data_IF_770084679569
#
_entry.id   IF_770084679569
#
_cell.length_a   1.000
_cell.length_b   1.000
_cell.length_c   1.000
_cell.angle_alpha   90.00
_cell.angle_beta   90.00
_cell.angle_gamma   90.00
#
_symmetry.space_group_name_H-M   'P 1'
#
loop_
_entity.id
_entity.type
_entity.pdbx_description
1 polymer ?
#
# COMPACT_ATOMS: atom_id res chain seq x y z
N UNK A 1 46.38 7.75 -17.14
CA UNK A 1 46.03 8.31 -15.53
C UNK A 1 45.36 9.39 -15.53
N UNK A 2 43.85 9.10 -14.79
CA UNK A 2 43.25 10.47 -14.80
C UNK A 2 42.02 9.75 -13.37
N UNK A 3 42.85 9.47 -12.11
CA UNK A 3 41.96 9.02 -10.98
C UNK A 3 40.56 9.55 -10.81
N UNK A 4 39.68 8.60 -10.36
CA UNK A 4 38.11 9.29 -10.63
C UNK A 4 38.21 10.22 -8.89
N UNK A 5 37.57 10.74 -9.55
CA UNK A 5 37.07 11.55 -7.47
C UNK A 5 35.91 11.20 -7.41
N UNK A 6 35.89 10.00 -7.06
CA UNK A 6 35.10 9.56 -6.00
C UNK A 6 34.24 10.73 -5.02
N UNK A 7 33.41 11.98 -6.10
CA UNK A 7 32.54 12.53 -4.81
C UNK A 7 31.59 11.87 -4.52
N UNK A 8 31.46 11.65 -3.19
CA UNK A 8 30.79 11.31 -2.19
C UNK A 8 30.01 12.87 -2.27
N UNK A 9 28.89 12.37 -2.79
CA UNK A 9 27.51 13.46 -2.38
C UNK A 9 27.65 13.25 -1.31
N UNK A 10 27.50 14.06 -0.66
CA UNK A 10 26.91 14.67 0.76
C UNK A 10 25.37 14.56 0.89
N UNK A 11 24.06 13.61 1.27
CA UNK A 11 23.10 14.04 1.43
C UNK A 11 22.62 15.36 1.71
N UNK A 12 21.61 15.44 1.14
CA UNK A 12 21.17 16.34 0.98
C UNK A 12 19.71 16.18 2.66
N UNK A 13 20.16 17.34 3.84
CA UNK A 13 19.19 17.28 4.99
C UNK A 13 17.94 17.28 4.96
N UNK A 14 17.15 16.64 5.46
CA UNK A 14 15.69 16.78 5.29
C UNK A 14 14.82 17.04 6.72
N UNK A 15 14.61 17.86 7.10
CA UNK A 15 13.43 18.02 8.38
C UNK A 15 12.33 17.38 7.84
N UNK A 16 11.92 16.36 8.48
CA UNK A 16 10.74 16.24 8.95
C UNK A 16 9.61 16.38 9.89
N UNK A 17 8.75 16.68 9.91
CA UNK A 17 8.13 17.32 11.08
C UNK A 17 6.49 17.40 11.20
N UNK A 18 6.33 16.38 12.23
CA UNK A 18 5.12 15.29 11.87
C UNK A 18 4.49 14.94 13.60
N UNK A 19 3.44 14.99 14.06
CA UNK A 19 3.51 14.66 15.51
C UNK A 19 3.12 13.06 15.46
N UNK A 20 3.31 12.86 14.45
CA UNK A 20 2.70 11.18 14.47
C UNK A 20 4.16 10.22 14.35
N UNK A 21 4.34 9.48 15.06
CA UNK A 21 5.29 8.81 15.15
C UNK A 21 5.85 7.90 13.90
N UNK A 22 4.41 7.72 13.57
CA UNK A 22 4.26 6.55 12.64
C UNK A 22 4.65 7.20 11.04
N UNK A 23 3.77 8.60 11.11
CA UNK A 23 4.05 9.32 9.85
C UNK A 23 5.41 9.57 9.37
N UNK A 24 6.31 10.03 10.96
CA UNK A 24 7.69 10.23 10.68
C UNK A 24 8.73 9.05 10.25
N UNK A 25 8.39 7.66 10.38
CA UNK A 25 9.00 6.55 10.51
C UNK A 25 8.90 6.07 9.06
N UNK A 26 7.40 6.39 8.67
CA UNK A 26 7.28 5.69 6.99
C UNK A 26 8.12 6.72 6.13
N UNK A 27 8.12 8.51 6.56
CA UNK A 27 8.91 9.23 5.82
C UNK A 27 10.02 8.72 5.51
N UNK A 28 11.22 8.44 6.90
CA UNK A 28 12.66 8.42 7.12
C UNK A 28 13.09 7.26 6.02
N UNK A 29 11.86 5.81 6.32
CA UNK A 29 11.73 4.40 5.56
C UNK A 29 12.49 4.73 4.10
N UNK A 30 11.46 5.72 3.74
CA UNK A 30 11.39 5.74 2.00
C UNK A 30 12.19 6.64 1.97
N UNK A 31 13.21 7.70 2.50
CA UNK A 31 13.55 8.60 1.72
C UNK A 31 14.95 8.70 2.74
N UNK A 32 15.40 8.14 3.76
CA UNK A 32 16.73 7.99 3.87
C UNK A 32 17.90 7.51 3.01
N UNK A 33 17.68 6.59 2.25
CA UNK A 33 18.69 6.23 1.08
C UNK A 33 19.27 7.54 0.44
N UNK A 34 18.21 8.78 0.57
CA UNK A 34 18.59 9.59 -0.31
C UNK A 34 18.97 10.73 0.34
N UNK A 35 18.86 11.19 1.42
CA UNK A 35 18.53 11.76 2.26
C UNK A 35 18.94 11.94 3.33
N UNK A 36 19.77 12.81 4.50
CA UNK A 36 19.91 12.65 5.91
C UNK A 36 18.76 13.60 6.58
N UNK A 37 17.88 12.31 7.13
CA UNK A 37 16.95 12.65 7.82
C UNK A 37 16.76 13.27 9.14
N UNK A 38 16.33 14.39 9.04
CA UNK A 38 16.40 14.77 10.66
C UNK A 38 14.93 15.19 11.07
N UNK A 39 14.77 14.53 12.55
CA UNK A 39 12.88 14.90 12.70
C UNK A 39 12.34 15.67 13.84
N UNK A 40 11.52 16.03 13.96
CA UNK A 40 11.02 17.00 14.83
C UNK A 40 9.71 16.22 14.91
N UNK A 41 9.06 16.16 16.51
CA UNK A 41 7.39 15.85 17.31
C UNK A 41 6.31 16.97 17.11
N UNK A 42 7.18 18.17 16.52
CA UNK A 42 6.30 18.77 16.38
C UNK A 42 6.77 20.84 16.13
N UNK A 43 5.91 21.94 16.04
CA UNK A 43 6.57 22.94 15.34
C UNK A 43 7.57 23.52 16.33
N UNK A 44 7.24 23.24 17.48
CA UNK A 44 8.17 23.92 18.21
C UNK A 44 9.94 23.40 18.09
N UNK A 45 9.43 21.83 18.12
CA UNK A 45 11.04 20.83 17.78
C UNK A 45 11.45 21.16 16.30
N UNK A 46 11.01 21.81 15.72
CA UNK A 46 11.08 21.77 14.25
C UNK A 46 11.67 23.55 14.32
N UNK A 47 11.21 24.61 15.12
CA UNK A 47 11.47 25.95 15.52
C UNK A 47 12.89 25.90 15.89
N UNK A 48 13.09 24.85 16.99
CA UNK A 48 14.52 25.20 17.46
C UNK A 48 15.66 24.00 16.79
N UNK A 49 15.14 23.26 15.90
CA UNK A 49 16.12 22.36 14.85
C UNK A 49 17.08 23.88 14.07
N UNK A 50 15.86 24.29 13.39
CA UNK A 50 16.27 25.63 12.48
C UNK A 50 17.27 26.71 13.11
N UNK A 51 16.88 27.22 14.44
CA UNK A 51 17.06 28.34 14.96
C UNK A 51 18.66 28.05 15.82
N UNK A 52 19.15 27.02 16.13
CA UNK A 52 20.13 26.51 16.93
C UNK A 52 21.06 25.69 16.17
N UNK A 53 20.87 25.12 14.92
CA UNK A 53 21.20 24.65 14.14
C UNK A 53 21.82 25.18 12.99
N UNK A 54 22.79 25.50 12.61
CA UNK A 54 23.61 26.08 10.79
C UNK A 54 24.43 24.88 10.95
N UNK A 55 24.57 24.37 9.18
CA UNK A 55 23.36 25.03 7.95
C UNK A 55 22.24 24.88 8.30
N UNK A 56 21.16 25.29 7.83
CA UNK A 56 19.55 25.06 7.93
C UNK A 56 19.92 24.30 6.57
N UNK A 57 18.77 23.18 7.03
CA UNK A 57 18.12 21.86 6.39
C UNK A 57 17.98 22.58 5.32
N UNK A 58 18.30 21.18 4.22
CA UNK A 58 17.86 21.68 2.34
C UNK A 58 16.65 21.90 1.90
N UNK A 59 15.79 20.83 2.81
CA UNK A 59 14.48 21.13 2.44
C UNK A 59 13.40 20.54 4.30
N UNK A 60 11.76 21.25 4.41
CA UNK A 60 11.52 20.99 5.05
C UNK A 60 10.28 19.91 4.63
N UNK A 61 9.53 18.81 5.22
CA UNK A 61 8.20 18.44 5.11
C UNK A 61 7.68 18.89 6.35
N UNK A 62 6.46 19.37 6.69
CA UNK A 62 5.85 19.90 7.62
C UNK A 62 3.96 19.57 7.58
N UNK A 63 3.90 18.75 8.60
CA UNK A 63 2.82 18.90 9.12
C UNK A 63 2.12 20.02 9.32
N UNK A 64 0.81 20.44 8.98
CA UNK A 64 -0.39 21.52 9.43
C UNK A 64 -0.93 21.10 11.26
N UNK A 65 -1.05 19.73 11.33
CA UNK A 65 -1.80 19.48 12.33
C UNK A 65 -1.08 18.96 13.28
N UNK A 66 -0.43 19.87 14.26
CA UNK A 66 0.35 18.96 15.22
C UNK A 66 -0.10 20.09 16.53
N UNK A 67 0.15 19.33 17.90
CA UNK A 67 0.64 19.81 18.61
C UNK A 67 0.96 21.09 19.21
N UNK A 68 1.11 21.69 20.78
CA UNK A 68 1.95 22.90 20.97
C UNK A 68 1.62 24.18 19.73
N UNK A 69 2.55 23.91 18.51
CA UNK A 69 2.58 24.61 17.38
C UNK A 69 2.18 23.91 15.94
N UNK A 70 1.26 24.46 15.23
CA UNK A 70 0.81 24.21 14.35
C UNK A 70 1.65 24.63 13.27
N UNK A 71 1.71 23.77 12.04
CA UNK A 71 2.57 24.02 10.33
C UNK A 71 2.48 25.58 10.15
N UNK A 72 1.24 26.22 10.38
CA UNK A 72 0.63 27.62 9.88
C UNK A 72 1.52 28.53 10.84
N UNK A 73 1.75 28.19 12.04
CA UNK A 73 2.48 29.02 12.89
C UNK A 73 3.79 28.73 13.25
N UNK A 74 4.27 27.69 12.41
CA UNK A 74 5.66 27.70 11.95
C UNK A 74 6.34 28.54 10.90
N UNK A 75 5.67 28.25 9.87
CA UNK A 75 5.47 29.22 8.63
C UNK A 75 5.61 30.90 8.80
N UNK A 76 4.50 30.99 9.94
CA UNK A 76 4.80 32.73 9.74
C UNK A 76 5.72 32.90 10.92
N UNK A 77 6.28 31.78 11.97
CA UNK A 77 7.26 32.11 12.59
C UNK A 77 8.76 32.38 11.80
N UNK A 78 8.97 31.56 10.47
CA UNK A 78 9.99 31.48 10.03
C UNK A 78 9.85 33.15 9.19
N UNK A 79 8.90 33.41 8.45
CA UNK A 79 8.45 34.61 7.70
C UNK A 79 8.59 36.07 8.50
N UNK A 80 8.38 36.14 9.99
CA UNK A 80 8.67 36.97 10.90
C UNK A 80 10.06 36.97 11.29
N UNK A 81 10.60 35.82 11.17
CA UNK A 81 12.34 36.08 11.67
C UNK A 81 13.23 35.65 10.58
N UNK A 82 12.67 36.42 8.85
CA UNK A 82 13.33 36.40 7.82
C UNK A 82 13.85 34.84 7.55
N UNK A 83 13.74 33.98 7.76
CA UNK A 83 14.32 32.83 7.72
C UNK A 83 13.77 31.91 6.42
N UNK A 84 14.13 32.71 5.35
CA UNK A 84 14.14 31.74 4.17
C UNK A 84 15.40 31.07 3.32
N UNK A 85 14.17 30.49 1.77
CA UNK A 85 15.58 29.70 1.81
C UNK A 85 15.29 28.41 1.95
N UNK A 86 14.52 27.51 2.50
CA UNK A 86 14.20 26.38 3.26
C UNK A 86 12.85 26.12 2.22
N UNK A 87 12.97 25.23 1.06
CA UNK A 87 11.89 24.73 0.24
C UNK A 87 10.75 23.80 1.21
N UNK A 88 9.85 23.95 1.26
CA UNK A 88 8.49 23.59 2.58
C UNK A 88 7.93 22.76 1.70
N UNK A 89 7.25 21.81 1.81
CA UNK A 89 5.98 20.74 1.68
C UNK A 89 5.36 20.84 2.65
N UNK A 90 4.08 21.17 2.40
CA UNK A 90 2.95 20.98 3.90
C UNK A 90 2.63 19.13 3.25
N UNK A 91 2.52 18.75 4.55
CA UNK A 91 1.41 17.69 4.29
C UNK A 91 0.45 17.74 5.42
N UNK A 92 -1.12 17.69 5.02
CA UNK A 92 -2.01 17.85 6.20
C UNK A 92 -2.70 16.43 5.77
N UNK A 93 -3.50 16.41 7.12
CA UNK A 93 -4.90 15.47 6.40
C UNK A 93 -6.15 16.11 6.09
N UNK A 94 -6.33 17.70 6.37
CA UNK A 94 -7.21 18.45 5.69
C UNK A 94 -6.62 19.03 4.52
N UNK A 95 -6.88 18.59 3.37
CA UNK A 95 -6.34 19.39 2.27
C UNK A 95 -7.46 19.88 1.50
N UNK A 96 -8.29 21.40 2.39
CA UNK A 96 -9.19 22.28 2.21
C UNK A 96 -8.56 23.69 1.71
N UNK A 97 -9.29 24.05 0.64
CA UNK A 97 -9.30 25.15 -0.73
C UNK A 97 -8.83 26.44 0.64
N UNK A 98 -9.08 26.38 1.82
CA UNK A 98 -8.59 27.89 2.83
C UNK A 98 -7.00 27.16 3.06
N UNK A 99 -6.69 25.91 3.43
CA UNK A 99 -5.74 25.56 3.74
C UNK A 99 -4.65 25.68 2.77
N UNK A 100 -5.08 25.21 1.28
CA UNK A 100 -3.99 25.46 0.50
C UNK A 100 -3.74 27.05 -0.34
N UNK A 101 -5.08 27.61 -0.07
CA UNK A 101 -4.59 29.25 -0.22
C UNK A 101 -3.76 30.23 0.58
N UNK A 102 -4.29 29.21 1.87
CA UNK A 102 -2.87 29.99 3.07
C UNK A 102 -1.58 29.84 2.91
N UNK A 103 -1.54 28.31 2.56
CA UNK A 103 -0.32 28.17 2.22
C UNK A 103 0.50 28.30 1.28
N UNK A 104 -0.22 28.74 0.09
CA UNK A 104 0.30 29.63 -0.88
C UNK A 104 0.85 30.87 -0.82
N UNK A 105 0.26 31.76 0.30
CA UNK A 105 0.62 32.77 0.61
C UNK A 105 2.12 32.47 1.47
N UNK A 106 2.47 31.71 1.57
CA UNK A 106 4.05 31.65 2.38
C UNK A 106 4.94 31.36 1.30
N UNK A 107 4.64 30.58 0.35
CA UNK A 107 5.52 30.42 -0.64
C UNK A 107 5.87 29.10 -0.96
N UNK A 108 5.43 28.06 -0.51
CA UNK A 108 5.39 26.45 -0.67
C UNK A 108 5.71 25.85 -1.58
N UNK A 109 6.37 24.76 -1.46
CA UNK A 109 7.15 24.30 -2.68
C UNK A 109 6.19 23.71 -3.05
N UNK A 110 4.89 22.75 -2.39
CA UNK A 110 4.45 21.67 -2.71
C UNK A 110 3.26 21.75 -1.24
N UNK A 111 1.83 21.39 -1.64
CA UNK A 111 1.16 20.70 -0.91
C UNK A 111 0.10 19.08 -0.75
N UNK A 112 0.51 18.49 0.36
CA UNK A 112 0.56 17.20 0.09
C UNK A 112 -0.48 17.00 1.23
N UNK A 113 -2.02 16.06 0.50
CA UNK A 113 -2.56 15.60 1.65
C UNK A 113 -2.56 13.76 1.95
N UNK A 114 -2.52 13.76 3.14
CA UNK A 114 -2.30 12.73 3.96
C UNK A 114 -3.49 11.55 3.68
N UNK A 115 -3.92 10.71 3.36
CA UNK A 115 -2.16 9.99 2.82
C UNK A 115 -1.12 10.19 2.00
N UNK A 116 -0.41 10.33 2.44
CA UNK A 116 0.52 10.70 1.23
C UNK A 116 1.48 9.50 0.57
N UNK A 117 1.14 9.63 -1.07
CA UNK A 117 2.26 8.66 -1.88
C UNK A 117 3.78 9.43 -1.49
N UNK A 118 4.45 8.20 -0.85
CA UNK A 118 6.06 8.66 -0.57
C UNK A 118 6.98 8.83 -1.69
N UNK A 119 6.11 7.47 -2.47
CA UNK A 119 7.16 7.96 -4.01
C UNK A 119 7.19 8.81 -4.69
N UNK A 120 6.24 9.29 -4.76
CA UNK A 120 5.67 11.11 -5.21
C UNK A 120 6.51 11.96 -4.27
N UNK A 121 6.68 11.67 -2.84
CA UNK A 121 7.41 13.04 -2.41
C UNK A 121 8.77 12.77 -2.96
N UNK A 122 9.18 11.32 -2.77
CA UNK A 122 10.53 11.26 -3.18
C UNK A 122 10.84 11.77 -4.46
N UNK A 123 10.35 11.35 -5.37
CA UNK A 123 10.70 11.80 -6.80
C UNK A 123 10.52 13.36 -7.04
N UNK A 124 9.48 13.94 -6.39
CA UNK A 124 9.36 15.56 -5.98
C UNK A 124 10.40 16.19 -5.37
N UNK A 125 11.39 15.75 -4.29
CA UNK A 125 12.56 15.69 -3.39
C UNK A 125 13.81 15.81 -4.12
N UNK A 126 13.98 14.88 -5.57
CA UNK A 126 14.56 14.35 -6.35
C UNK A 126 14.67 15.27 -7.52
N UNK A 127 13.78 15.05 -7.90
CA UNK A 127 13.81 16.43 -8.79
C UNK A 127 13.99 18.03 -8.43
N UNK A 128 13.93 18.30 -7.14
CA UNK A 128 14.11 19.74 -6.83
C UNK A 128 15.38 19.80 -6.39
N UNK A 129 16.07 18.83 -6.25
CA UNK A 129 17.53 18.93 -5.70
C UNK A 129 18.66 18.30 -6.88
N UNK A 130 18.19 18.00 -8.26
CA UNK A 130 18.36 16.83 -9.18
C UNK A 130 19.54 15.64 -8.66
N UNK A 131 18.75 15.18 -7.81
CA UNK A 131 19.82 13.52 -7.82
C UNK A 131 19.52 12.68 -8.71
N UNK A 132 20.41 11.92 -9.78
CA UNK A 132 20.25 11.10 -10.54
C UNK A 132 19.48 10.14 -9.44
N UNK A 133 18.83 9.44 -10.46
CA UNK A 133 18.29 7.75 -10.04
C UNK A 133 19.80 7.31 -10.13
N UNK A 134 19.88 6.76 -8.59
CA UNK A 134 20.85 5.53 -8.46
C UNK A 134 21.23 4.78 -9.54
N UNK A 135 21.88 4.35 -10.58
CA UNK A 135 22.82 3.54 -11.27
C UNK A 135 22.03 2.23 -10.51
N UNK A 136 21.84 1.88 -9.74
CA UNK A 136 20.93 0.46 -9.40
C UNK A 136 19.64 0.55 -9.42
N UNK A 137 19.07 2.02 -9.97
CA UNK A 137 17.37 2.28 -10.34
C UNK A 137 16.88 1.94 -11.64
N UNK A 138 18.33 2.24 -12.67
CA UNK A 138 17.75 1.66 -14.15
C UNK A 138 17.89 0.57 -14.48
N UNK A 139 17.87 -0.72 -13.32
CA UNK A 139 16.96 -1.74 -13.47
C UNK A 139 15.68 -1.70 -12.78
N UNK A 140 14.90 -0.48 -11.91
CA UNK A 140 13.53 -0.64 -11.53
C UNK A 140 12.52 0.27 -12.85
N UNK A 141 12.94 0.38 -14.15
CA UNK A 141 11.88 0.74 -14.81
C UNK A 141 11.22 -0.91 -14.87
N UNK A 142 9.95 -0.48 -14.47
CA UNK A 142 8.83 -1.30 -14.30
C UNK A 142 9.18 -2.88 -14.01
N UNK A 143 10.23 -3.56 -13.31
CA UNK A 143 10.10 -4.94 -13.24
C UNK A 143 8.62 -5.13 -12.26
N UNK A 144 7.42 -4.93 -13.41
CA UNK A 144 6.37 -6.45 -13.17
C UNK A 144 7.17 -7.47 -13.22
N UNK A 145 7.40 -8.19 -11.74
CA UNK A 145 7.41 -9.54 -11.47
C UNK A 145 7.83 -10.30 -12.79
N UNK A 146 9.02 -9.75 -12.78
CA UNK A 146 9.92 -10.15 -14.12
C UNK A 146 11.00 -11.01 -13.69
N UNK A 147 11.71 -10.51 -12.76
CA UNK A 147 13.04 -11.72 -12.44
C UNK A 147 12.45 -12.50 -11.07
N UNK A 148 12.49 -14.15 -10.80
CA UNK A 148 12.30 -14.93 -10.37
C UNK A 148 13.10 -14.64 -9.09
N UNK A 149 13.12 -14.43 -7.54
CA UNK A 149 13.49 -13.98 -6.89
C UNK A 149 13.66 -15.58 -5.98
N UNK A 150 15.00 -15.83 -6.08
CA UNK A 150 15.51 -17.31 -5.72
C UNK A 150 15.17 -17.04 -4.30
N UNK A 151 13.88 -17.73 -3.98
CA UNK A 151 13.47 -17.66 -2.13
C UNK A 151 14.38 -18.48 -1.67
N UNK A 152 15.10 -18.14 -0.87
CA UNK A 152 15.94 -19.40 0.19
C UNK A 152 14.88 -19.64 1.30
N UNK A 153 15.55 -21.01 1.81
CA UNK A 153 14.82 -21.45 3.27
C UNK A 153 14.88 -20.15 4.12
N UNK A 154 15.63 -19.75 4.19
CA UNK A 154 15.82 -18.24 5.31
C UNK A 154 14.80 -17.28 5.04
N UNK A 155 14.59 -16.89 4.00
CA UNK A 155 13.73 -15.70 3.18
C UNK A 155 12.08 -16.26 3.51
N UNK A 156 11.90 -17.41 3.24
CA UNK A 156 10.63 -18.24 3.79
C UNK A 156 10.50 -18.47 5.48
N UNK A 157 11.57 -18.36 6.25
CA UNK A 157 11.69 -18.79 7.88
C UNK A 157 11.41 -16.96 8.16
N UNK A 158 12.05 -16.05 7.61
CA UNK A 158 11.76 -15.21 8.21
C UNK A 158 10.54 -14.41 7.85
N UNK A 159 10.03 -14.70 6.36
CA UNK A 159 8.81 -13.84 6.23
C UNK A 159 8.07 -14.80 7.07
N UNK A 160 7.38 -16.07 7.01
CA UNK A 160 6.99 -16.44 7.77
C UNK A 160 6.24 -16.09 9.14
N UNK A 161 7.63 -15.83 10.08
CA UNK A 161 7.62 -14.95 11.24
C UNK A 161 7.08 -13.56 11.16
N UNK A 162 7.50 -12.71 10.16
CA UNK A 162 6.43 -11.69 9.60
C UNK A 162 4.66 -11.61 9.31
N UNK A 163 4.96 -12.09 8.65
CA UNK A 163 3.31 -12.54 8.14
C UNK A 163 2.82 -13.39 9.38
N UNK A 164 3.15 -14.02 10.21
CA UNK A 164 2.55 -14.49 11.62
C UNK A 164 2.62 -13.00 12.73
N UNK A 165 3.48 -12.04 12.97
CA UNK A 165 3.32 -11.01 13.17
C UNK A 165 1.86 -9.92 13.01
N UNK A 166 2.17 -9.62 11.55
CA UNK A 166 1.30 -8.85 10.77
C UNK A 166 -0.36 -9.41 10.60
N UNK A 167 -0.43 -10.73 11.11
CA UNK A 167 -1.69 -10.98 11.61
C UNK A 167 -2.40 -10.65 12.70
N UNK A 168 -1.34 -11.23 13.82
CA UNK A 168 -1.83 -11.19 14.77
C UNK A 168 -1.95 -10.03 15.04
N UNK A 169 -1.45 -8.41 14.74
CA UNK A 169 -2.15 -7.31 14.58
C UNK A 169 -3.24 -7.21 14.47
N UNK A 170 -3.21 -7.21 12.98
CA UNK A 170 -4.83 -6.92 12.08
C UNK A 170 -5.76 -7.99 12.54
N UNK A 171 -5.97 -9.38 13.09
CA UNK A 171 -7.14 -9.65 14.08
C UNK A 171 -7.21 -9.05 15.23
N UNK A 172 -6.33 -8.37 16.20
CA UNK A 172 -6.81 -7.49 17.10
C UNK A 172 -7.81 -6.41 16.24
N UNK A 173 -7.39 -5.62 15.48
CA UNK A 173 -7.71 -4.76 14.96
C UNK A 173 -9.45 -5.23 14.57
N UNK A 174 -9.17 -6.07 13.46
CA UNK A 174 -10.74 -6.68 13.08
C UNK A 174 -11.53 -7.20 14.38
N UNK A 175 -10.98 -7.88 15.37
CA UNK A 175 -11.87 -8.42 16.79
C UNK A 175 -12.78 -6.84 17.26
N UNK A 176 -11.56 -5.89 17.38
CA UNK A 176 -11.73 -3.89 17.81
C UNK A 176 -12.97 -3.71 17.54
N UNK A 177 -13.41 -3.82 15.30
CA UNK A 177 -14.23 -3.94 14.83
C UNK A 177 -15.58 -4.54 14.95
N UNK A 178 -15.29 -5.44 15.98
CA UNK A 178 -16.77 -6.90 15.70
C UNK A 178 -16.59 -7.44 13.90
N UNK A 179 -15.63 -7.79 13.53
CA UNK A 179 -15.65 -8.01 11.68
C UNK A 179 -14.32 -9.16 12.42
N UNK A 180 -15.05 -10.16 11.40
CA UNK A 180 -14.03 -11.66 11.83
C UNK A 180 -13.12 -11.66 10.58
N UNK A 181 -12.43 -12.61 10.60
CA UNK A 181 -11.24 -12.20 9.56
C UNK A 181 -11.08 -13.39 8.64
N UNK A 182 -12.44 -14.34 8.34
CA UNK A 182 -12.95 -15.52 7.99
C UNK A 182 -12.99 -14.94 6.47
N UNK A 183 -13.13 -13.71 6.34
CA UNK A 183 -13.30 -13.51 4.76
C UNK A 183 -12.00 -12.97 3.96
N UNK A 184 -11.27 -12.55 4.93
CA UNK A 184 -9.81 -12.50 4.32
C UNK A 184 -9.06 -14.09 4.29
N UNK A 185 -9.21 -14.97 5.51
CA UNK A 185 -8.63 -16.21 5.22
C UNK A 185 -9.49 -17.38 4.09
N UNK A 186 -10.84 -16.98 3.24
CA UNK A 186 -11.25 -17.22 2.60
C UNK A 186 -10.49 -16.87 1.23
N UNK A 187 -10.56 -15.93 0.87
CA UNK A 187 -9.72 -15.07 -0.45
C UNK A 187 -8.08 -15.34 -0.56
N UNK A 188 -7.65 -15.54 0.60
CA UNK A 188 -6.49 -16.26 0.33
C UNK A 188 -6.23 -17.61 -0.11
N UNK A 189 -7.17 -18.88 0.35
CA UNK A 189 -7.33 -19.66 -0.02
C UNK A 189 -7.81 -19.96 -1.24
N UNK A 190 -8.85 -19.19 -1.65
CA UNK A 190 -9.02 -19.31 -3.23
C UNK A 190 -7.85 -18.71 -4.01
N UNK A 191 -7.48 -17.29 -3.81
CA UNK A 191 -6.21 -16.89 -4.20
C UNK A 191 -5.25 -18.04 -4.56
N UNK A 192 -4.76 -18.78 -3.77
CA UNK A 192 -3.97 -20.04 -3.49
C UNK A 192 -4.27 -21.20 -4.72
N UNK A 193 -5.82 -21.05 -4.64
CA UNK A 193 -6.45 -22.41 -5.66
C UNK A 193 -6.08 -21.99 -7.08
N UNK A 194 -6.43 -20.73 -7.09
CA UNK A 194 -6.45 -19.54 -8.84
C UNK A 194 -5.08 -19.48 -9.19
N UNK A 195 -3.90 -19.44 -8.45
CA UNK A 195 -2.61 -19.30 -8.73
C UNK A 195 -2.14 -20.64 -8.86
N UNK A 196 -2.03 -21.63 -8.09
CA UNK A 196 -1.95 -22.94 -8.43
C UNK A 196 -2.63 -23.33 -10.22
N UNK A 197 -4.05 -22.98 -10.35
CA UNK A 197 -4.30 -23.19 -12.00
C UNK A 197 -3.65 -22.37 -12.63
N UNK A 198 -3.77 -20.87 -12.49
CA UNK A 198 -2.75 -20.28 -13.42
C UNK A 198 -1.31 -20.31 -13.90
N UNK A 199 -0.60 -20.84 -12.80
CA UNK A 199 0.86 -21.31 -12.75
C UNK A 199 0.72 -22.43 -13.83
N UNK A 200 -0.08 -23.45 -13.81
CA UNK A 200 0.02 -24.86 -14.39
C UNK A 200 -0.89 -24.36 -16.38
N UNK A 201 -1.54 -23.66 -16.20
CA UNK A 201 -2.36 -23.18 -17.48
C UNK A 201 -0.55 -22.03 -18.22
N UNK A 202 -0.17 -21.14 -17.79
CA UNK A 202 1.05 -20.29 -17.79
C UNK A 202 2.12 -20.87 -18.58
N UNK A 203 2.56 -22.12 -17.57
CA UNK A 203 3.88 -22.55 -17.73
C UNK A 203 4.90 -21.64 -17.56
N UNK A 204 4.42 -20.87 -16.25
CA UNK A 204 5.58 -20.32 -15.38
C UNK A 204 5.71 -20.52 -14.20
N UNK A 205 7.41 -21.12 -14.59
CA UNK A 205 8.26 -21.79 -13.80
C UNK A 205 8.20 -20.86 -12.52
N UNK A 206 8.20 -19.96 -12.43
CA UNK A 206 8.38 -18.57 -11.12
C UNK A 206 7.62 -19.13 -10.41
N UNK A 207 6.19 -19.73 -10.45
CA UNK A 207 5.48 -19.67 -9.47
C UNK A 207 5.31 -21.31 -8.96
N UNK A 208 6.71 -21.57 -8.38
CA UNK A 208 6.90 -22.80 -7.75
C UNK A 208 6.11 -22.52 -6.37
N UNK A 209 5.66 -23.95 -5.31
CA UNK A 209 4.63 -23.58 -4.60
C UNK A 209 5.51 -22.97 -3.53
N UNK A 210 6.70 -22.25 -2.92
CA UNK A 210 6.40 -21.23 -2.07
C UNK A 210 6.34 -19.76 -2.28
N UNK A 211 6.38 -19.79 -3.50
CA UNK A 211 5.29 -18.38 -4.49
C UNK A 211 4.55 -18.09 -4.30
N UNK A 212 4.08 -19.55 -4.85
CA UNK A 212 2.33 -19.30 -4.50
C UNK A 212 1.73 -19.24 -3.18
N UNK A 213 2.45 -20.07 -2.03
CA UNK A 213 2.35 -20.00 -0.79
C UNK A 213 2.69 -18.42 -0.44
N UNK A 214 3.44 -17.89 -0.51
CA UNK A 214 3.61 -16.23 -0.22
C UNK A 214 2.79 -15.38 -0.52
N UNK A 215 2.41 -16.06 -1.66
CA UNK A 215 1.57 -14.61 -2.58
C UNK A 215 0.41 -14.91 -2.08
N UNK A 216 -0.45 -16.45 -1.72
CA UNK A 216 -1.80 -16.18 -1.34
C UNK A 216 -2.26 -15.66 -0.01
N UNK A 217 -0.51 -15.36 0.47
CA UNK A 217 -0.92 -15.11 2.15
C UNK A 217 -0.66 -13.55 1.92
N UNK A 218 -0.44 -12.99 1.30
CA UNK A 218 -0.53 -11.97 0.88
C UNK A 218 -1.76 -11.29 0.55
N UNK A 219 -2.79 -12.17 -0.12
CA UNK A 219 -4.06 -11.91 -0.07
C UNK A 219 -4.85 -11.72 1.14
N UNK A 220 -4.37 -12.37 2.46
CA UNK A 220 -5.40 -12.03 3.70
C UNK A 220 -4.64 -10.48 3.96
N UNK A 221 -4.08 -10.04 3.63
CA UNK A 221 -4.01 -8.61 3.87
C UNK A 221 -4.36 -7.27 3.05
N UNK A 222 -5.05 -7.34 1.66
CA UNK A 222 -5.06 -6.23 0.98
C UNK A 222 -5.72 -5.17 1.46
N UNK A 223 -6.36 -5.47 2.17
CA UNK A 223 -7.77 -4.60 3.13
C UNK A 223 -7.16 -4.13 4.74
N UNK A 224 -5.78 -4.50 4.61
CA UNK A 224 -5.22 -3.89 6.31
C UNK A 224 -4.96 -2.43 6.47
N UNK A 225 -4.86 -1.71 5.20
CA UNK A 225 -5.17 -0.40 5.75
C UNK A 225 -6.54 0.02 5.92
N UNK A 226 -7.86 -0.37 6.23
CA UNK A 226 -8.77 -0.19 6.92
C UNK A 226 -8.17 0.29 8.36
N UNK A 227 -7.32 -0.20 8.94
CA UNK A 227 -6.72 0.24 9.86
C UNK A 227 -6.68 2.01 10.45
N UNK A 228 -6.10 2.36 8.95
CA UNK A 228 -5.57 3.81 9.01
C UNK A 228 -6.60 4.58 8.49
N UNK A 229 -7.67 4.37 7.88
CA UNK A 229 -8.81 5.12 8.01
C UNK A 229 -10.34 4.79 8.97
N UNK A 230 -10.99 6.25 8.85
CA UNK A 230 -11.95 5.91 9.83
C UNK A 230 -13.01 5.14 9.79
N UNK A 231 -13.34 4.25 10.99
CA UNK A 231 -14.05 3.40 11.23
C UNK A 231 -15.80 3.15 10.65
N UNK A 232 -16.35 4.69 10.63
CA UNK A 232 -17.46 4.95 9.50
C UNK A 232 -17.44 4.44 8.28
N UNK A 233 -16.54 4.59 7.67
CA UNK A 233 -15.68 4.51 5.92
C UNK A 233 -15.87 2.84 6.20
N UNK A 234 -15.21 1.83 7.24
CA UNK A 234 -15.12 0.56 7.23
C UNK A 234 -16.26 -0.24 6.53
N UNK A 235 -17.50 0.83 7.64
CA UNK A 235 -18.76 -0.08 8.08
C UNK A 235 -19.59 0.76 6.66
N UNK A 236 -19.11 1.26 5.41
CA UNK A 236 -20.35 1.62 4.49
C UNK A 236 -20.40 3.09 4.62
N UNK A 237 -20.69 3.78 5.50
CA UNK A 237 -21.14 4.93 5.84
C UNK A 237 -20.15 6.27 5.51
N UNK A 238 -21.09 6.93 4.38
CA UNK A 238 -20.37 7.47 3.21
C UNK A 238 -21.01 8.76 3.00
N UNK A 239 -21.25 9.60 4.00
CA UNK A 239 -22.19 10.37 4.22
C UNK A 239 -21.69 12.15 4.38
N UNK A 240 -20.55 11.90 4.11
CA UNK A 240 -19.82 13.26 3.74
C UNK A 240 -19.27 13.30 2.46
N UNK A 241 -19.25 14.55 1.39
CA UNK A 241 -19.01 14.26 0.21
C UNK A 241 -17.66 14.05 -0.44
N UNK A 242 -16.50 14.26 0.64
CA UNK A 242 -14.79 13.31 0.58
C UNK A 242 -14.70 12.00 0.91
N UNK A 243 -15.48 11.23 1.68
CA UNK A 243 -15.59 10.32 2.04
C UNK A 243 -14.99 9.31 1.14
N UNK A 244 -15.37 8.99 -0.03
CA UNK A 244 -15.14 8.41 -1.08
C UNK A 244 -13.87 8.80 -1.38
N UNK A 245 -13.04 9.59 -1.80
CA UNK A 245 -11.56 10.00 -1.78
C UNK A 245 -11.26 9.21 -0.79
N UNK A 246 -11.27 9.65 0.86
CA UNK A 246 -10.30 9.43 2.05
C UNK A 246 -10.54 7.87 2.13
N UNK A 247 -11.71 6.70 1.59
CA UNK A 247 -11.81 5.77 1.35
C UNK A 247 -11.08 4.60 0.81
N UNK A 248 -10.77 5.58 -0.29
CA UNK A 248 -9.74 5.03 -1.45
C UNK A 248 -8.16 4.97 -0.80
N UNK A 249 -8.15 5.64 -0.07
CA UNK A 249 -6.48 6.11 0.25
C UNK A 249 -6.07 4.47 1.30
N UNK A 250 -7.02 3.78 2.02
CA UNK A 250 -6.87 2.07 2.76
C UNK A 250 -5.86 1.45 1.26
N UNK A 251 -5.63 1.96 0.56
CA UNK A 251 -4.70 0.83 -0.57
C UNK A 251 -3.11 1.15 -0.38
N UNK A 252 -2.95 2.61 -0.26
CA UNK A 252 -1.98 3.24 0.00
C UNK A 252 -1.57 3.31 1.26
N UNK A 253 -2.51 3.40 2.88
CA UNK A 253 -2.34 2.96 3.89
C UNK A 253 -1.77 1.71 3.71
N UNK A 254 -2.70 0.46 3.48
CA UNK A 254 -2.17 -0.63 3.69
C UNK A 254 -0.99 -1.02 3.11
N UNK A 255 -0.36 -0.63 2.04
CA UNK A 255 1.10 -0.78 1.25
C UNK A 255 2.24 -0.38 2.34
N UNK A 256 2.06 0.78 2.91
CA UNK A 256 2.26 1.62 4.26
C UNK A 256 2.86 0.69 5.27
N UNK A 257 1.72 -0.36 5.78
CA UNK A 257 1.91 -0.57 7.14
C UNK A 257 2.38 -2.36 6.70
N UNK A 258 2.16 -2.93 5.51
CA UNK A 258 3.03 -3.74 5.28
C UNK A 258 4.60 -3.39 5.15
N UNK A 259 5.21 -2.27 4.55
CA UNK A 259 6.31 -2.13 4.29
C UNK A 259 7.23 -1.73 5.92
N UNK A 260 6.26 -1.19 6.88
CA UNK A 260 6.96 -0.85 8.01
C UNK A 260 7.85 -2.46 8.59
N UNK A 261 8.75 -2.04 9.04
CA UNK A 261 9.61 -2.96 10.38
C UNK A 261 9.79 -4.48 9.42
N UNK A 262 9.86 -4.47 8.15
CA UNK A 262 9.98 -5.58 7.23
C UNK A 262 11.73 -5.34 6.96
N UNK A 263 11.88 -7.16 7.02
CA UNK A 263 13.33 -7.14 6.85
C UNK A 263 13.79 -7.59 5.25
N UNK A 264 14.92 -7.69 4.86
CA UNK A 264 14.98 -7.59 3.19
C UNK A 264 14.69 -9.00 2.92
N UNK A 265 14.63 -9.82 3.99
CA UNK A 265 14.66 -11.38 3.55
C UNK A 265 12.70 -11.48 3.07
N UNK A 266 12.26 -10.79 4.10
CA UNK A 266 10.79 -10.30 3.44
C UNK A 266 10.54 -9.58 2.43
N UNK A 267 11.40 -8.83 1.72
CA UNK A 267 11.38 -8.32 0.42
C UNK A 267 10.01 -8.94 -0.68
N UNK A 268 10.16 -9.96 -1.11
CA UNK A 268 9.22 -10.65 -2.00
C UNK A 268 7.67 -10.40 -1.52
N UNK A 269 7.65 -10.93 -0.07
CA UNK A 269 6.07 -11.18 0.52
C UNK A 269 5.55 -9.43 0.44
N UNK A 270 6.60 -8.65 1.10
CA UNK A 270 6.19 -7.13 1.13
C UNK A 270 6.18 -6.40 -0.34
N UNK A 271 6.44 -6.60 -1.33
CA UNK A 271 6.45 -6.10 -2.46
C UNK A 271 4.84 -6.72 -3.05
N UNK A 272 4.72 -7.95 -2.91
CA UNK A 272 3.74 -8.32 -3.26
C UNK A 272 2.06 -8.01 -2.53
N UNK A 273 2.40 -7.78 -1.36
CA UNK A 273 1.25 -7.29 -0.06
C UNK A 273 1.31 -6.07 -0.79
N UNK A 274 1.93 -5.21 -1.08
CA UNK A 274 1.88 -3.66 -1.48
C UNK A 274 1.01 -2.96 -2.19
N UNK A 275 1.73 -4.42 -3.76
CA UNK A 275 0.82 -4.25 -4.40
C UNK A 275 -0.36 -4.58 -4.09
N UNK A 276 -0.87 -5.89 -3.65
CA UNK A 276 -2.17 -5.80 -3.88
C UNK A 276 -3.23 -5.03 -3.02
N UNK A 277 -2.35 -4.54 -1.67
CA UNK A 277 -3.30 -3.51 -0.91
C UNK A 277 -3.01 -2.31 -1.71
N UNK A 278 -2.50 -1.73 -2.80
CA UNK A 278 -2.49 -0.71 -3.49
C UNK A 278 -3.42 -0.91 -4.75
N UNK A 279 -3.76 -2.30 -5.22
CA UNK A 279 -3.70 -2.12 -6.70
C UNK A 279 -5.50 -3.21 -6.58
N UNK A 280 -5.65 -4.00 -5.66
CA UNK A 280 -6.75 -4.92 -5.54
C UNK A 280 -8.09 -4.07 -5.91
N UNK A 281 -8.12 -2.47 -6.20
CA UNK A 281 -9.29 -2.18 -6.80
C UNK A 281 -9.20 -1.67 -7.81
N UNK A 282 -8.17 -1.93 -8.99
CA UNK A 282 -8.02 -1.30 -10.23
C UNK A 282 -8.54 -2.45 -11.40
N UNK A 283 -9.42 -2.20 -12.24
CA UNK A 283 -9.66 -3.41 -12.98
C UNK A 283 -9.03 -3.13 -14.58
N UNK A 284 -9.07 -4.42 -14.87
CA UNK A 284 -8.37 -4.27 -16.31
C UNK A 284 -8.10 -3.67 -17.32
N UNK A 285 -9.66 -3.02 -17.53
CA UNK A 285 -9.57 -2.11 -18.20
C UNK A 285 -9.22 -0.66 -18.59
N UNK A 286 -8.77 -0.67 -17.05
CA UNK A 286 -8.18 0.94 -16.34
C UNK A 286 -9.44 1.70 -15.83
N UNK A 287 -10.40 1.38 -15.89
CA UNK A 287 -11.29 1.54 -15.27
C UNK A 287 -11.87 1.90 -13.41
N UNK A 288 -10.62 1.22 -12.78
CA UNK A 288 -10.47 1.40 -11.34
C UNK A 288 -9.72 2.54 -11.33
N UNK A 289 -8.88 2.06 -9.60
CA UNK A 289 -8.38 2.96 -8.92
C UNK A 289 -7.30 2.45 -8.29
N UNK A 290 -6.50 3.01 -7.84
CA UNK A 290 -6.08 4.73 -7.90
C UNK A 290 -5.53 4.87 -8.82
N UNK A 291 -4.58 3.83 -9.72
CA UNK A 291 -3.87 4.72 -10.92
C UNK A 291 -4.67 4.63 -12.04
N UNK A 292 -6.12 3.56 -12.24
CA UNK A 292 -6.26 3.32 -13.50
C UNK A 292 -5.19 2.26 -14.71
N UNK A 293 -5.00 1.54 -13.79
CA UNK A 293 -3.95 0.69 -14.49
C UNK A 293 -4.87 -0.04 -15.33
N UNK A 294 -4.07 -0.54 -17.16
CA UNK A 294 -4.42 -0.92 -18.19
C UNK A 294 -4.07 -2.18 -18.38
N UNK A 295 -4.82 -3.30 -18.29
CA UNK A 295 -4.74 -4.75 -19.17
C UNK A 295 -3.32 -4.74 -18.05
N UNK A 296 -2.14 -5.76 -19.07
CA UNK A 296 -0.80 -6.05 -18.14
C UNK A 296 0.10 -5.37 -16.76
N UNK A 297 -0.33 -3.90 -16.74
CA UNK A 297 -0.11 -3.16 -15.86
C UNK A 297 -0.28 -3.50 -14.86
N UNK A 298 -1.60 -3.73 -14.75
CA UNK A 298 -1.91 -3.92 -13.03
C UNK A 298 -1.89 -5.92 -13.00
N UNK A 299 -0.76 -6.19 -11.76
CA UNK A 299 -0.42 -7.65 -11.98
C UNK A 299 -1.34 -8.57 -11.80
N UNK A 300 -0.63 -9.85 -12.54
CA UNK A 300 -1.63 -11.03 -12.53
C UNK A 300 -1.91 -11.06 -11.02
N UNK A 301 -1.07 -10.84 -9.66
CA UNK A 301 -1.30 -11.41 -9.01
C UNK A 301 -2.66 -10.72 -7.82
N UNK A 302 -2.28 -8.98 -8.29
CA UNK A 302 -3.32 -8.61 -7.62
C UNK A 302 -4.94 -8.81 -8.26
N UNK A 303 -4.90 -8.63 -9.41
CA UNK A 303 -5.94 -9.26 -10.61
C UNK A 303 -6.72 -10.81 -10.01
N UNK A 304 -5.86 -11.42 -9.47
CA UNK A 304 -6.70 -12.80 -9.18
C UNK A 304 -6.81 -12.52 -7.28
N UNK A 305 -6.68 -11.81 -6.84
CA UNK A 305 -6.65 -11.30 -5.66
C UNK A 305 -8.10 -10.47 -5.44
N UNK A 306 -8.23 -9.86 -6.55
CA UNK A 306 -9.41 -8.94 -6.89
C UNK A 306 -10.57 -10.15 -7.13
N UNK A 307 -10.52 -10.79 -7.98
CA UNK A 307 -11.20 -11.80 -8.46
C UNK A 307 -11.85 -13.16 -7.41
N UNK A 308 -10.99 -13.03 -6.36
CA UNK A 308 -11.30 -14.32 -5.11
C UNK A 308 -11.73 -13.68 -4.21
N UNK A 309 -11.24 -12.55 -3.73
CA UNK A 309 -12.54 -11.41 -2.88
C UNK A 309 -14.03 -11.14 -3.72
N UNK A 310 -14.03 -10.88 -4.78
CA UNK A 310 -15.11 -10.54 -5.06
C UNK A 310 -16.49 -11.87 -5.45
N UNK A 311 -15.33 -13.06 -5.96
CA UNK A 311 -16.13 -13.89 -5.82
C UNK A 311 -16.34 -14.70 -4.33
N UNK A 312 -15.99 -14.28 -3.31
CA UNK A 312 -16.04 -14.94 -1.48
C UNK A 312 -17.06 -14.05 -1.22
N UNK A 313 -17.19 -12.79 -1.66
CA UNK A 313 -18.25 -11.77 -1.12
C UNK A 313 -19.39 -12.06 -1.69
N UNK A 314 -19.66 -12.76 -3.01
CA UNK A 314 -20.80 -12.51 -3.88
C UNK A 314 -21.12 -14.30 -3.85
N UNK A 315 -20.49 -15.24 -3.70
CA UNK A 315 -20.70 -16.37 -3.03
C UNK A 315 -21.48 -16.95 -1.72
N UNK A 316 -20.48 -16.02 -0.46
CA UNK A 316 -20.92 -16.61 1.39
C UNK A 316 -21.93 -15.54 1.33
N UNK A 317 -22.21 -14.26 0.73
CA UNK A 317 -23.46 -13.22 1.29
C UNK A 317 -24.80 -13.82 0.46
N UNK A 318 -24.48 -14.98 -0.60
CA UNK A 318 -25.95 -15.83 -0.62
C UNK A 318 -26.02 -17.74 -0.02
N UNK A 319 -24.59 -17.21 0.59
CA UNK A 319 -24.69 -18.76 1.80
C UNK A 319 -25.97 -18.84 3.15
N UNK A 320 -27.19 -19.31 2.65
CA UNK A 320 -28.45 -19.47 3.70
C UNK A 320 -28.12 -20.66 4.87
N UNK A 321 -28.33 -20.74 5.92
CA UNK A 321 -28.54 -21.79 6.69
C UNK A 321 -27.50 -23.13 6.01
N UNK A 322 -28.03 -23.94 5.15
CA UNK A 322 -27.30 -24.97 5.81
C UNK A 322 -26.46 -25.44 3.53
N UNK A 323 -27.19 -24.10 2.98
CA UNK A 323 -26.65 -23.61 1.78
C UNK A 323 -24.80 -23.84 1.30
N UNK A 324 -24.05 -24.80 0.46
CA UNK A 324 -23.65 -24.50 0.32
C UNK A 324 -23.24 -23.84 -1.47
N UNK A 325 -21.59 -23.64 -1.33
CA UNK A 325 -21.40 -22.99 -2.76
C UNK A 325 -21.21 -24.69 -3.49
N UNK A 326 -22.08 -24.49 -3.90
CA UNK A 326 -21.94 -25.73 -5.26
C UNK A 326 -22.13 -25.52 -6.95
N UNK A 327 -21.80 -26.19 -7.99
CA UNK A 327 -21.54 -25.93 -9.39
C UNK A 327 -22.53 -24.95 -9.44
N UNK A 328 -23.86 -24.77 -9.14
CA UNK A 328 -24.92 -23.51 -9.60
C UNK A 328 -24.38 -22.81 -9.23
N UNK A 329 -23.93 -22.19 -7.68
CA UNK A 329 -24.04 -20.98 -7.02
C UNK A 329 -22.48 -20.48 -7.42
N UNK A 330 -21.86 -21.71 -8.12
CA UNK A 330 -20.09 -20.82 -8.97
C UNK A 330 -20.76 -20.65 -9.86
N UNK A 331 -21.43 -21.06 -11.01
CA UNK A 331 -22.05 -20.71 -12.72
C UNK A 331 -22.60 -19.37 -12.15
N UNK A 332 -23.52 -18.92 -11.12
CA UNK A 332 -24.16 -17.74 -10.87
C UNK A 332 -23.04 -16.94 -10.72
N UNK A 333 -22.46 -16.88 -9.95
CA UNK A 333 -21.16 -15.87 -9.35
C UNK A 333 -20.10 -15.41 -10.46
N UNK A 334 -19.59 -16.60 -11.52
CA UNK A 334 -18.71 -16.83 -12.07
C UNK A 334 -19.36 -16.04 -13.60
N UNK A 335 -20.76 -16.12 -13.79
CA UNK A 335 -21.60 -15.11 -14.63
C UNK A 335 -21.70 -13.93 -14.61
N UNK A 336 -21.60 -13.45 -13.06
CA UNK A 336 -22.13 -12.23 -12.58
C UNK A 336 -20.69 -11.37 -12.91
N UNK A 337 -19.58 -11.92 -12.57
CA UNK A 337 -18.10 -11.26 -12.98
C UNK A 337 -18.06 -11.38 -14.47
N UNK A 338 -18.52 -11.95 -15.49
CA UNK A 338 -17.94 -12.21 -16.81
C UNK A 338 -18.60 -11.05 -17.02
N UNK A 339 -19.80 -10.24 -16.52
CA UNK A 339 -21.19 -9.42 -16.93
C UNK A 339 -20.51 -8.01 -17.15
N UNK A 340 -19.30 -8.26 -16.08
CA UNK A 340 -18.45 -6.94 -15.58
C UNK A 340 -17.38 -6.77 -17.01
N UNK A 341 -17.85 -7.07 -18.27
CA UNK A 341 -17.08 -6.86 -19.51
C UNK A 341 -15.91 -5.84 -19.14
N UNK A 342 -14.90 -6.00 -19.45
CA UNK A 342 -13.48 -5.77 -19.21
C UNK A 342 -13.00 -5.31 -17.96
N UNK A 343 -13.53 -5.76 -16.94
CA UNK A 343 -12.61 -5.51 -15.55
C UNK A 343 -11.83 -6.77 -15.21
N UNK A 344 -12.01 -7.86 -16.06
CA UNK A 344 -10.87 -8.65 -15.56
C UNK A 344 -10.82 -9.31 -17.06
N UNK A 345 -9.09 -9.97 -17.29
CA UNK A 345 -8.34 -10.27 -18.13
C UNK A 345 -9.28 -11.94 -18.62
N UNK A 346 -9.06 -12.08 -19.78
CA UNK A 346 -9.76 -13.23 -20.71
C UNK A 346 -8.94 -14.86 -19.85
N UNK A 347 -7.85 -14.61 -19.67
CA UNK A 347 -6.72 -15.91 -19.22
C UNK A 347 -7.52 -16.05 -17.50
N UNK A 348 -7.43 -15.16 -16.77
CA UNK A 348 -7.94 -14.80 -15.80
C UNK A 348 -9.24 -15.46 -15.20
N UNK A 349 -10.34 -15.24 -16.52
CA UNK A 349 -12.01 -15.88 -16.32
C UNK A 349 -11.24 -16.74 -16.64
N UNK A 350 -10.70 -17.99 -17.76
CA UNK A 350 -10.74 -19.15 -17.99
C UNK A 350 -9.95 -19.52 -17.00
N UNK A 351 -9.02 -19.17 -15.84
CA UNK A 351 -8.44 -19.36 -15.02
C UNK A 351 -9.59 -20.03 -13.54
N UNK A 352 -10.14 -19.08 -13.44
CA UNK A 352 -11.33 -19.28 -12.37
C UNK A 352 -12.62 -19.90 -12.93
N UNK A 353 -12.99 -20.42 -14.30
CA UNK A 353 -13.67 -21.70 -14.74
C UNK A 353 -13.09 -22.84 -14.14
N UNK A 354 -11.62 -22.93 -14.85
CA UNK A 354 -11.21 -23.87 -14.94
C UNK A 354 -11.37 -24.92 -13.21
N UNK A 355 -10.72 -23.75 -12.34
CA UNK A 355 -10.69 -24.00 -10.69
C UNK A 355 -11.97 -24.29 -9.95
N UNK A 356 -13.09 -24.09 -11.10
CA UNK A 356 -14.68 -24.73 -10.24
C UNK A 356 -14.51 -25.52 -9.39
N UNK A 357 -14.02 -27.00 -9.84
CA UNK A 357 -14.42 -28.12 -8.84
C UNK A 357 -13.47 -27.97 -7.78
N UNK A 358 -12.57 -27.38 -7.52
CA UNK A 358 -11.71 -26.70 -6.52
C UNK A 358 -11.97 -25.90 -5.44
N UNK A 359 -12.82 -25.10 -6.07
CA UNK A 359 -13.55 -24.38 -5.59
C UNK A 359 -14.90 -24.20 -4.48
N UNK A 360 -15.36 -25.45 -4.87
CA UNK A 360 -16.81 -25.95 -4.56
C UNK A 360 -16.65 -26.58 -3.46
N UNK A 361 -15.14 -27.72 -3.82
CA UNK A 361 -14.54 -28.47 -2.85
C UNK A 361 -14.33 -28.23 -1.61
N UNK A 362 -13.80 -27.10 -1.81
CA UNK A 362 -13.03 -25.88 -0.86
C UNK A 362 -14.55 -25.49 0.27
N UNK A 363 -15.14 -24.65 -0.17
CA UNK A 363 -16.77 -24.08 0.81
C UNK A 363 -17.47 -25.57 1.37
N UNK A 364 -17.21 -26.68 0.40
CA UNK A 364 -17.78 -28.07 0.96
C UNK A 364 -16.90 -28.01 2.27
N UNK A 365 -16.20 -27.92 2.01
CA UNK A 365 -14.82 -28.39 3.02
C UNK A 365 -15.27 -27.26 4.33
N UNK A 366 -15.12 -26.14 4.19
CA UNK A 366 -15.32 -25.47 4.85
C UNK A 366 -16.35 -24.93 5.83
N UNK A 367 -17.77 -25.22 5.35
CA UNK A 367 -18.95 -25.35 5.94
C UNK A 367 -18.98 -26.77 6.50
N UNK A 368 -18.27 -27.66 6.50
CA UNK A 368 -18.48 -28.87 7.15
C UNK A 368 -17.39 -28.69 8.57
N UNK A 369 -16.69 -27.88 8.13
CA UNK A 369 -16.05 -27.64 9.50
C UNK A 369 -16.31 -26.78 10.41
N UNK A 370 -17.47 -25.87 10.44
CA UNK A 370 -17.84 -25.07 11.30
C UNK A 370 -19.18 -25.46 11.99
N UNK A 371 -19.40 -26.86 11.52
CA UNK A 371 -20.67 -27.23 12.10
C UNK A 371 -19.81 -28.09 13.23
N UNK A 372 -18.74 -28.42 13.55
CA UNK A 372 -18.23 -29.24 14.93
C UNK A 372 -17.87 -28.08 15.56
#
# INVERSE_FOLDING_TARGET
MLKGINMSLMKKRLLVVDDSEIDREILKNILADYFEIEEAENGYAALECIMKKSPLPDAMLLDIQMPVIDGFNVLRILSENNITGIPIMLITAEATKENVQKAAAFGITAFISKPFDGEWILNRLREMFDIPLAEHEEHEEKEGFSDPQILTDKDIAETNTYIAKLASVYKIYLKNMDMSDEHYARTAEITELLLNEYAFLSGNRDLDVPHVQIISRAAYFYDIGHMGIPDRLVYGDMTIPDDNELYKTHGLIGASIVSVNSSKECRYFVQVCSDMCMHHHEKYDGTGYPHGLKGPENSVFTQICRIAEKFDDMAYSRMTGESTVDSKMFDYVYEAIERETGSVSLEIMGTLRRTKAAIVDYYRKYIKNRKV
#
